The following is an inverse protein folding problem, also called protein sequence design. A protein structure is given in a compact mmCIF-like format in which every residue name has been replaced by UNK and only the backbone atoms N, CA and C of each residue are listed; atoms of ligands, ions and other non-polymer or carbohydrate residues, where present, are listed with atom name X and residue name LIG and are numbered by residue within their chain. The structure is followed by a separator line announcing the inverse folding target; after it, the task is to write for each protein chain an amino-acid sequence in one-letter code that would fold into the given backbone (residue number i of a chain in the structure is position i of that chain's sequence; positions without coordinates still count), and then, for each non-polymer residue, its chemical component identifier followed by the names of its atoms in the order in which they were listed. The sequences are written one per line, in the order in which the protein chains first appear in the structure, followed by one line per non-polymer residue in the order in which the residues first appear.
data_IF_028510280064
#
_entry.id   IF_028510280064
#
_cell.length_a   1.000
_cell.length_b   1.000
_cell.length_c   1.000
_cell.angle_alpha   90.00
_cell.angle_beta   90.00
_cell.angle_gamma   90.00
#
_symmetry.space_group_name_H-M   'P 1'
#
loop_
_entity.id
_entity.type
_entity.pdbx_description
1 polymer ?
#
# COMPACT_ATOMS: atom_id res chain seq x y z
N UNK A 1 19.22 26.55 -11.79
CA UNK A 1 19.31 25.06 -10.93
C UNK A 1 18.38 24.48 -10.64
N UNK A 2 18.48 23.02 -11.66
CA UNK A 2 16.98 22.74 -11.35
C UNK A 2 17.66 20.94 -10.93
N UNK A 3 16.92 20.43 -9.79
CA UNK A 3 17.29 19.89 -9.19
C UNK A 3 17.34 18.28 -9.40
N UNK A 4 17.95 17.36 -9.89
CA UNK A 4 18.86 16.26 -10.54
C UNK A 4 18.14 14.77 -10.21
N UNK A 5 16.97 15.38 -9.68
CA UNK A 5 16.43 14.31 -8.80
C UNK A 5 15.21 13.11 -9.39
N UNK A 6 14.82 13.82 -10.88
CA UNK A 6 13.62 13.07 -11.56
C UNK A 6 14.05 12.03 -12.86
N UNK A 7 15.22 11.14 -12.76
CA UNK A 7 15.70 10.08 -13.91
C UNK A 7 15.91 8.95 -13.77
N UNK A 8 15.55 8.36 -11.90
CA UNK A 8 15.34 6.96 -12.17
C UNK A 8 14.45 5.88 -11.56
N UNK A 9 12.99 7.00 -11.89
CA UNK A 9 11.76 6.44 -11.29
C UNK A 9 11.74 5.29 -12.50
N UNK A 10 11.18 3.96 -12.15
CA UNK A 10 10.64 3.05 -13.12
C UNK A 10 9.27 3.50 -13.24
N UNK A 11 9.09 3.58 -14.68
CA UNK A 11 7.58 4.28 -14.77
C UNK A 11 6.97 3.15 -15.31
N UNK A 12 5.87 2.93 -14.38
CA UNK A 12 5.29 1.93 -14.49
C UNK A 12 3.73 2.76 -14.58
N UNK A 13 2.96 2.64 -15.87
CA UNK A 13 2.04 3.19 -16.40
C UNK A 13 0.85 2.40 -15.32
N UNK A 14 0.01 2.98 -14.57
CA UNK A 14 -1.27 2.78 -13.98
C UNK A 14 -2.15 2.93 -14.85
N UNK A 15 -3.12 1.82 -14.72
CA UNK A 15 -4.39 2.46 -15.41
C UNK A 15 -5.54 2.32 -14.29
N UNK A 16 -5.37 2.11 -13.35
CA UNK A 16 -6.22 2.06 -12.04
C UNK A 16 -5.74 2.93 -10.82
N UNK A 17 -6.21 3.65 -10.11
CA UNK A 17 -6.20 4.47 -8.68
C UNK A 17 -6.78 3.98 -8.03
N UNK A 18 -7.15 3.39 -6.09
CA UNK A 18 -8.09 3.30 -5.61
C UNK A 18 -7.71 3.30 -4.09
N UNK A 19 -8.21 4.01 -3.03
CA UNK A 19 -7.95 3.96 -1.91
C UNK A 19 -9.02 3.46 -1.28
N UNK A 20 -8.74 2.80 -0.01
CA UNK A 20 -9.63 2.55 0.90
C UNK A 20 -10.49 3.63 1.94
N UNK A 21 -11.75 4.33 2.02
CA UNK A 21 -11.94 5.00 2.49
C UNK A 21 -11.84 4.43 4.78
N UNK A 22 -11.43 5.25 5.48
CA UNK A 22 -10.92 4.84 6.37
C UNK A 22 -12.05 5.35 7.28
N UNK A 23 -13.20 4.90 8.00
CA UNK A 23 -14.38 5.02 9.19
C UNK A 23 -13.75 5.61 10.37
N UNK A 24 -14.38 6.95 10.29
CA UNK A 24 -14.06 7.87 11.13
C UNK A 24 -14.77 7.61 12.66
N UNK A 25 -14.09 7.36 13.69
CA UNK A 25 -15.43 6.99 15.05
C UNK A 25 -16.53 8.14 15.13
N UNK A 26 -17.45 7.27 14.41
CA UNK A 26 -18.93 7.71 13.94
C UNK A 26 -19.72 7.83 15.62
N UNK A 27 -19.79 9.01 16.10
CA UNK A 27 -20.52 9.62 17.65
C UNK A 27 -22.15 8.93 17.21
N UNK A 28 -22.52 8.82 16.29
CA UNK A 28 -23.92 8.81 16.04
C UNK A 28 -25.02 8.08 15.13
N UNK A 29 -25.46 7.30 14.92
CA UNK A 29 -26.04 6.39 13.77
C UNK A 29 -26.60 6.92 12.55
N UNK A 30 -26.76 8.28 12.46
CA UNK A 30 -27.43 8.78 11.46
C UNK A 30 -26.42 10.41 11.31
N UNK A 31 -25.18 10.59 11.17
CA UNK A 31 -24.30 11.52 10.45
C UNK A 31 -24.10 11.09 8.71
N UNK A 32 -25.31 12.21 8.04
CA UNK A 32 -24.13 12.52 6.30
C UNK A 32 -22.89 12.56 6.62
N UNK A 33 -22.26 11.37 6.24
CA UNK A 33 -20.46 12.30 5.49
C UNK A 33 -20.42 12.39 4.32
N UNK A 34 -19.44 13.38 3.60
CA UNK A 34 -19.06 13.96 2.36
C UNK A 34 -18.00 13.54 2.24
N UNK A 35 -17.40 13.13 1.26
CA UNK A 35 -16.04 12.63 0.65
C UNK A 35 -16.03 13.36 -0.56
N UNK A 36 -14.24 14.06 -1.00
CA UNK A 36 -14.18 14.53 -2.05
C UNK A 36 -13.42 13.94 -2.28
N UNK A 37 -13.22 14.01 -4.11
CA UNK A 37 -11.95 13.07 -4.99
C UNK A 37 -11.69 13.99 -5.82
N UNK A 38 -10.42 14.31 -5.61
CA UNK A 38 -9.81 15.02 -6.65
C UNK A 38 -8.31 14.18 -7.78
N UNK A 39 -8.78 14.74 -8.62
CA UNK A 39 -8.39 13.92 -9.74
C UNK A 39 -7.45 14.43 -10.39
N UNK A 40 -6.00 14.06 -10.85
CA UNK A 40 -5.18 14.71 -11.51
C UNK A 40 -4.11 13.74 -12.07
N UNK A 41 -3.62 14.02 -13.55
CA UNK A 41 -3.78 12.86 -14.61
C UNK A 41 -2.07 14.01 -15.36
N UNK A 42 -1.09 13.05 -15.60
CA UNK A 42 -0.36 13.51 -16.48
C UNK A 42 -0.41 12.56 -18.34
N UNK A 43 -1.30 12.37 -18.19
CA UNK A 43 -1.63 11.76 -19.42
C UNK A 43 -2.08 12.56 -20.64
N UNK A 44 -2.26 12.66 -21.55
CA UNK A 44 -2.97 13.16 -22.95
C UNK A 44 -4.02 12.64 -23.07
N UNK A 45 -5.19 13.44 -23.57
CA UNK A 45 -6.49 13.01 -23.85
C UNK A 45 -7.00 11.61 -23.16
N UNK A 46 -7.55 11.52 -21.49
CA UNK A 46 -7.96 10.73 -20.74
C UNK A 46 -9.16 10.74 -20.53
N UNK A 47 -10.00 9.83 -20.27
CA UNK A 47 -11.30 9.99 -19.77
C UNK A 47 -11.16 8.91 -18.51
N UNK A 48 -11.75 9.71 -17.62
CA UNK A 48 -11.67 8.35 -16.23
C UNK A 48 -13.26 7.81 -15.76
N UNK A 49 -12.84 6.95 -14.79
CA UNK A 49 -14.67 6.31 -14.24
C UNK A 49 -14.32 6.36 -12.70
N UNK A 50 -15.01 7.12 -12.39
CA UNK A 50 -15.06 6.85 -10.57
C UNK A 50 -15.43 5.64 -10.40
N UNK A 51 -15.53 5.07 -9.22
CA UNK A 51 -16.22 3.35 -8.60
C UNK A 51 -15.97 3.42 -7.64
N UNK A 52 -17.44 3.30 -7.09
CA UNK A 52 -17.13 2.81 -5.45
C UNK A 52 -17.79 1.44 -4.93
N UNK A 53 -16.75 1.19 -4.46
CA UNK A 53 -17.28 -0.66 -4.06
C UNK A 53 -16.92 -1.11 -2.51
N UNK A 54 -17.70 -1.70 -1.82
CA UNK A 54 -17.46 -2.10 -0.52
C UNK A 54 -16.32 -3.15 -0.77
N UNK A 55 -15.40 -2.89 0.43
CA UNK A 55 -14.25 -3.52 0.68
C UNK A 55 -14.56 -5.10 1.58
N UNK A 56 -14.62 -5.94 0.40
CA UNK A 56 -14.35 -7.61 1.22
C UNK A 56 -13.83 -8.06 2.21
N UNK A 57 -14.17 -8.61 3.11
CA UNK A 57 -13.05 -9.16 4.36
C UNK A 57 -11.71 -8.22 4.63
N UNK A 58 -12.60 -7.07 4.92
CA UNK A 58 -11.92 -5.87 5.55
C UNK A 58 -11.47 -6.24 7.00
N UNK A 59 -11.70 -7.50 7.62
CA UNK A 59 -11.68 -7.28 9.15
C UNK A 59 -10.96 -8.53 8.92
N UNK A 60 -9.80 -8.68 9.31
CA UNK A 60 -9.41 -10.02 9.48
C UNK A 60 -9.22 -11.35 10.61
N UNK A 61 -9.37 -12.43 10.69
CA UNK A 61 -9.72 -13.21 11.57
C UNK A 61 -7.97 -14.43 11.64
N UNK A 62 -7.93 -14.49 13.19
CA UNK A 62 -6.88 -15.46 13.29
C UNK A 62 -6.94 -16.67 12.67
N UNK A 63 -5.49 -17.37 12.00
CA UNK A 63 -5.97 -18.50 11.20
C UNK A 63 -6.06 -18.70 10.31
N UNK A 64 -7.06 -17.49 9.60
CA UNK A 64 -8.08 -17.53 8.19
C UNK A 64 -6.71 -17.12 7.46
N UNK A 65 -6.47 -17.59 6.24
CA UNK A 65 -5.35 -16.51 5.36
C UNK A 65 -6.49 -16.45 4.09
N UNK A 66 -6.14 -15.61 3.22
CA UNK A 66 -6.60 -14.50 2.76
C UNK A 66 -5.99 -13.96 1.58
N UNK A 67 -6.01 -13.68 0.50
CA UNK A 67 -5.24 -13.28 -0.67
C UNK A 67 -5.97 -12.06 -0.81
N UNK A 68 -4.93 -11.18 -1.26
CA UNK A 68 -5.28 -9.58 -2.18
C UNK A 68 -4.21 -9.23 -2.88
N UNK A 69 -4.89 -8.29 -3.93
CA UNK A 69 -3.89 -7.72 -4.87
C UNK A 69 -3.78 -6.39 -4.14
N UNK A 70 -2.17 -5.61 -4.49
CA UNK A 70 -1.80 -4.38 -3.96
C UNK A 70 -0.92 -4.08 -5.00
N UNK A 71 -0.49 -2.99 -5.38
CA UNK A 71 0.26 -1.75 -6.19
C UNK A 71 0.37 -0.20 -5.70
N UNK A 72 1.33 -0.26 -6.06
CA UNK A 72 1.79 1.27 -5.73
C UNK A 72 0.45 2.08 -6.12
N UNK A 73 -0.05 2.34 -6.93
CA UNK A 73 -1.56 3.19 -6.95
C UNK A 73 -2.71 2.71 -5.92
N UNK A 74 -2.65 1.39 -5.38
CA UNK A 74 -3.84 0.79 -5.11
C UNK A 74 -2.83 0.26 -3.79
N UNK A 75 -2.84 0.81 -2.69
CA UNK A 75 -2.77 0.23 -1.29
C UNK A 75 -4.00 -0.55 -0.91
N UNK A 76 -3.46 -1.26 0.32
CA UNK A 76 -4.25 -2.26 0.96
C UNK A 76 -4.32 -2.12 2.25
N UNK A 77 -5.23 -1.70 3.16
CA UNK A 77 -5.14 -1.61 4.43
C UNK A 77 -6.41 -2.77 5.24
N UNK A 78 -6.60 -3.48 6.19
CA UNK A 78 -7.24 -4.72 6.63
C UNK A 78 -7.36 -3.90 8.42
N UNK A 79 -8.74 -4.09 8.84
CA UNK A 79 -8.30 -4.31 10.31
C UNK A 79 -7.96 -5.47 11.01
N UNK A 80 -7.40 -5.63 12.15
CA UNK A 80 -7.36 -6.87 13.18
C UNK A 80 -8.09 -6.76 14.20
N UNK A 81 -8.74 -7.14 15.26
CA UNK A 81 -9.03 -6.93 16.45
C UNK A 81 -9.09 -8.19 17.35
N UNK A 82 -8.12 -8.08 18.70
CA UNK A 82 -7.97 -9.31 19.29
C UNK A 82 -8.68 -9.88 19.84
N UNK A 83 -8.93 -11.41 19.74
CA UNK A 83 -9.86 -12.00 20.58
C UNK A 83 -9.92 -12.09 22.20
N UNK A 84 -10.82 -12.16 23.04
CA UNK A 84 -10.72 -12.44 23.96
C UNK A 84 -9.55 -13.30 24.35
N UNK A 85 -8.76 -13.18 25.62
CA UNK A 85 -7.85 -14.06 26.17
C UNK A 85 -6.53 -14.11 25.05
N UNK A 86 -6.35 -13.28 24.42
CA UNK A 86 -5.72 -13.32 23.45
C UNK A 86 -4.49 -11.86 23.77
N UNK A 87 -3.67 -11.71 24.31
CA UNK A 87 -2.60 -10.55 24.24
C UNK A 87 -1.79 -10.71 23.44
N UNK A 88 -1.17 -11.50 22.17
CA UNK A 88 -0.24 -10.88 21.34
C UNK A 88 -0.57 -11.87 19.82
N UNK A 89 -0.32 -11.55 18.77
CA UNK A 89 -0.78 -12.07 17.18
C UNK A 89 0.70 -11.48 16.65
N UNK A 90 0.85 -12.95 15.50
CA UNK A 90 2.24 -13.04 14.34
C UNK A 90 1.11 -12.56 13.48
N UNK A 91 1.32 -11.61 12.83
CA UNK A 91 0.79 -11.12 11.00
C UNK A 91 2.00 -11.13 10.01
N UNK A 92 1.80 -11.98 9.14
CA UNK A 92 2.05 -13.01 8.30
C UNK A 92 1.65 -12.35 7.01
N UNK A 93 2.44 -12.07 6.10
CA UNK A 93 2.01 -11.81 4.66
C UNK A 93 3.22 -12.08 3.96
N UNK A 94 2.54 -12.81 3.21
CA UNK A 94 3.77 -13.50 1.65
C UNK A 94 3.21 -13.05 0.31
N UNK A 95 4.44 -12.40 -0.46
CA UNK A 95 4.06 -12.45 -2.11
C UNK A 95 4.52 -13.34 -2.82
N UNK A 96 3.91 -13.94 -3.74
CA UNK A 96 4.40 -14.45 -4.94
C UNK A 96 5.69 -14.12 -5.63
N UNK A 97 5.65 -12.99 -6.11
CA UNK A 97 6.98 -12.15 -6.65
C UNK A 97 8.02 -11.90 -5.80
N UNK A 98 9.15 -11.55 -5.92
CA UNK A 98 10.11 -11.19 -4.88
C UNK A 98 9.99 -9.53 -5.27
N UNK A 99 9.86 -9.20 -6.28
CA UNK A 99 9.66 -7.59 -6.20
C UNK A 99 8.39 -7.23 -7.32
N UNK A 100 8.15 -5.89 -6.90
CA UNK A 100 8.62 -5.11 -6.17
C UNK A 100 8.74 -4.68 -4.75
N UNK A 101 9.47 -4.30 -4.18
CA UNK A 101 9.30 -4.35 -3.01
C UNK A 101 8.40 -3.88 -2.04
N UNK A 102 7.80 -4.01 -0.64
CA UNK A 102 6.77 -3.52 -0.22
C UNK A 102 7.07 -3.19 1.10
N UNK A 103 6.09 -2.58 2.05
CA UNK A 103 5.97 -2.46 3.52
C UNK A 103 5.07 -2.64 3.74
N UNK A 104 4.83 -3.52 4.64
CA UNK A 104 4.05 -3.89 5.68
C UNK A 104 4.45 -2.61 6.85
N UNK A 105 2.85 -2.33 7.22
CA UNK A 105 2.42 -1.50 8.52
C UNK A 105 1.65 -1.54 9.36
N UNK A 106 1.99 -1.78 10.62
CA UNK A 106 1.40 -1.91 11.68
C UNK A 106 0.56 -0.48 12.79
N UNK A 107 -0.88 -0.14 12.27
CA UNK A 107 -0.72 0.94 12.53
C UNK A 107 -2.15 0.92 13.82
N UNK A 108 -2.25 1.73 14.77
CA UNK A 108 -3.15 2.50 15.70
C UNK A 108 -4.64 2.83 14.55
N UNK A 109 -5.93 1.96 15.22
CA UNK A 109 -7.45 2.57 14.62
C UNK A 109 -7.44 3.95 14.50
N UNK A 110 -6.71 4.47 13.89
CA UNK A 110 -6.72 6.38 13.81
C UNK A 110 -7.16 6.71 12.20
N UNK A 111 -7.74 7.87 12.02
CA UNK A 111 -8.27 8.46 10.54
C UNK A 111 -6.98 9.58 11.11
N UNK A 112 -6.24 9.77 9.95
CA UNK A 112 -5.89 9.24 8.45
C UNK A 112 -4.98 8.12 8.56
N UNK A 113 -5.50 6.76 8.01
CA UNK A 113 -4.66 5.97 7.81
C UNK A 113 -3.68 6.08 6.72
N UNK A 114 -2.14 6.09 7.62
CA UNK A 114 -1.22 6.15 6.14
C UNK A 114 -0.64 4.89 5.20
N UNK A 115 -1.44 5.04 4.20
CA UNK A 115 -0.73 4.21 3.24
C UNK A 115 -0.60 4.67 2.15
N UNK A 116 -0.14 5.78 1.88
CA UNK A 116 0.88 6.30 1.08
C UNK A 116 2.61 5.85 0.62
N UNK A 117 3.38 5.78 -0.57
CA UNK A 117 4.45 5.15 -0.09
C UNK A 117 5.61 6.55 0.51
N UNK A 118 5.40 7.83 0.59
CA UNK A 118 5.88 8.39 1.62
C UNK A 118 5.49 8.39 3.01
N UNK A 119 4.30 8.13 3.07
CA UNK A 119 4.33 7.90 4.88
C UNK A 119 4.00 6.50 5.64
N UNK A 120 3.69 5.69 4.19
CA UNK A 120 3.50 4.40 5.17
C UNK A 120 4.48 3.93 6.50
N UNK A 121 5.91 4.40 6.22
CA UNK A 121 6.93 4.42 7.61
C UNK A 121 7.17 5.31 8.57
N UNK A 122 6.54 5.94 8.33
CA UNK A 122 6.25 7.32 9.53
C UNK A 122 6.05 6.89 10.86
N UNK A 123 4.90 5.86 10.48
CA UNK A 123 4.17 5.66 12.28
C UNK A 123 4.41 4.42 12.49
N UNK A 124 4.19 3.57 13.72
CA UNK A 124 4.06 2.22 13.82
C UNK A 124 5.11 1.57 14.15
N UNK A 125 4.75 0.03 14.01
CA UNK A 125 5.93 -1.01 13.45
C UNK A 125 5.70 -1.00 11.98
N UNK A 126 6.28 -1.30 11.48
CA UNK A 126 6.97 -1.41 9.84
C UNK A 126 8.04 -2.44 9.70
N UNK A 127 7.47 -2.97 8.95
CA UNK A 127 9.01 -4.13 8.42
C UNK A 127 8.95 -4.38 6.85
N UNK A 128 9.76 -3.67 5.87
CA UNK A 128 10.05 -4.21 4.36
C UNK A 128 10.17 -5.65 3.97
N UNK A 129 9.39 -5.57 2.63
CA UNK A 129 9.11 -7.58 2.10
C UNK A 129 9.41 -7.73 0.67
N UNK A 130 10.24 -8.56 0.39
CA UNK A 130 10.06 -9.33 -1.02
C UNK A 130 9.52 -9.96 -1.53
N UNK A 131 9.41 -11.37 -0.45
CA UNK A 131 8.50 -12.37 -0.78
C UNK A 131 7.39 -12.48 0.41
N UNK A 132 8.27 -12.39 1.99
CA UNK A 132 7.49 -12.40 3.26
C UNK A 132 8.15 -11.30 4.58
N UNK A 133 7.41 -11.40 5.39
CA UNK A 133 7.18 -10.24 6.36
C UNK A 133 6.77 -10.72 7.89
N UNK A 134 6.57 -10.68 8.90
CA UNK A 134 6.25 -11.26 10.06
C UNK A 134 6.35 -10.42 10.92
N UNK A 135 5.13 -9.38 11.35
CA UNK A 135 5.27 -8.29 12.69
C UNK A 135 4.73 -9.47 13.75
N UNK A 136 5.14 -9.31 15.00
CA UNK A 136 4.24 -9.79 16.35
C UNK A 136 3.63 -8.07 16.69
N UNK A 137 2.89 -8.31 17.46
CA UNK A 137 2.00 -7.26 17.70
C UNK A 137 1.85 -7.36 18.90
N UNK A 138 1.48 -6.85 20.20
CA UNK A 138 1.04 -6.89 21.41
C UNK A 138 0.29 -5.88 21.57
N UNK A 139 -1.16 -6.91 22.14
CA UNK A 139 -2.36 -5.95 22.60
C UNK A 139 -1.96 -4.49 23.18
N UNK A 140 -1.50 -4.47 24.17
CA UNK A 140 -1.10 -3.50 25.64
C UNK A 140 -0.48 -1.84 24.40
N UNK A 141 -0.07 -2.68 22.96
CA UNK A 141 0.45 -1.58 22.48
C UNK A 141 -0.81 -0.96 21.41
N UNK A 142 -1.89 -1.23 21.97
CA UNK A 142 -2.91 -0.43 20.74
C UNK A 142 -4.34 -0.46 22.20
N UNK A 143 -4.64 0.61 22.13
CA UNK A 143 -5.64 1.02 23.09
C UNK A 143 -6.98 0.63 22.70
N UNK A 144 -7.17 0.52 21.51
CA UNK A 144 -8.24 -0.27 21.04
C UNK A 144 -8.43 -1.20 21.09
N UNK A 145 -8.13 -2.21 21.14
CA UNK A 145 -7.76 -4.01 21.17
C UNK A 145 -8.06 -4.15 19.56
N UNK A 146 -7.23 -3.18 18.81
CA UNK A 146 -6.95 -3.52 17.35
C UNK A 146 -6.63 -2.39 16.78
N UNK A 147 -5.65 -2.95 15.39
CA UNK A 147 -4.98 -2.50 14.52
C UNK A 147 -5.36 -2.26 13.12
N UNK A 148 -4.96 -1.58 12.35
CA UNK A 148 -4.68 -1.57 10.96
C UNK A 148 -3.74 -2.89 10.56
N UNK A 149 -3.53 -3.41 9.38
CA UNK A 149 -2.46 -4.08 8.27
C UNK A 149 -2.40 -3.52 7.36
N UNK A 150 -1.68 -2.58 7.13
CA UNK A 150 -1.09 -1.24 6.20
C UNK A 150 -0.35 -2.26 5.26
N UNK A 151 -0.76 -2.13 3.72
CA UNK A 151 0.23 -3.30 2.36
C UNK A 151 0.24 -1.79 1.68
N UNK A 152 1.61 -1.69 1.29
CA UNK A 152 1.90 -0.47 0.63
C UNK A 152 3.01 -1.15 -0.50
N UNK A 153 3.28 -1.32 -1.90
CA UNK A 153 3.95 -1.58 -2.72
C UNK A 153 4.68 -0.43 -3.44
N UNK A 154 5.91 -0.87 -3.21
CA UNK A 154 6.93 0.70 -3.28
C UNK A 154 7.12 0.33 -5.09
N UNK A 155 7.62 1.93 -5.18
CA UNK A 155 8.09 1.46 -6.68
C UNK A 155 9.38 1.45 -6.86
N UNK A 156 10.14 1.63 -6.16
CA UNK A 156 11.67 1.07 -5.90
C UNK A 156 12.16 0.23 -5.09
N UNK A 157 13.18 -0.95 -5.15
CA UNK A 157 13.14 -1.72 -4.46
C UNK A 157 14.60 -1.61 -3.13
N UNK A 158 14.94 -0.04 -3.23
CA UNK A 158 16.19 0.20 -1.96
C UNK A 158 15.39 0.35 -0.84
N UNK A 159 13.70 -0.07 -0.44
CA UNK A 159 13.22 -0.15 1.00
C UNK A 159 13.84 -1.71 1.27
N UNK A 160 13.64 -2.31 0.29
CA UNK A 160 14.39 -3.86 0.65
C UNK A 160 16.01 -4.05 0.74
N UNK A 161 16.93 -3.14 0.43
CA UNK A 161 17.94 -3.43 0.37
C UNK A 161 18.31 -3.38 -1.52
N UNK A 162 17.39 -3.37 -2.10
CA UNK A 162 17.76 -3.42 -3.38
C UNK A 162 18.89 -2.56 -4.23
N UNK A 163 20.37 -3.28 -4.77
CA UNK A 163 21.31 -2.18 -5.13
C UNK A 163 19.88 -0.69 -6.23
N UNK A 164 20.70 0.50 -5.81
CA UNK A 164 20.15 1.61 -6.79
C UNK A 164 20.83 1.47 -8.36
N UNK A 165 19.85 1.05 -8.93
CA UNK A 165 20.26 0.59 -10.38
C UNK A 165 20.79 1.84 -10.95
N UNK A 166 22.51 1.69 -10.92
CA UNK A 166 23.45 2.25 -12.21
C UNK A 166 23.03 1.49 -13.38
N UNK A 167 21.93 1.55 -14.20
CA UNK A 167 21.58 1.75 -15.51
C UNK A 167 22.62 2.74 -16.15
N UNK A 168 23.35 2.39 -16.83
CA UNK A 168 23.87 3.05 -17.93
C UNK A 168 22.59 3.07 -18.96
N UNK A 169 22.47 4.50 -19.62
CA UNK A 169 21.30 4.15 -20.59
C UNK A 169 21.83 3.60 -21.86
N UNK A 170 20.52 2.51 -22.01
CA UNK A 170 21.22 1.67 -23.32
C UNK A 170 20.60 2.43 -24.24
N UNK A 171 22.07 3.11 -24.96
CA UNK A 171 21.45 3.53 -26.37
C UNK A 171 20.50 2.59 -27.47
N UNK A 172 19.14 3.41 -27.20
CA UNK A 172 19.06 3.23 -28.96
C UNK A 172 18.32 1.70 -29.28
N UNK A 173 17.50 1.55 -28.79
CA UNK A 173 15.88 0.89 -29.57
C UNK A 173 15.37 2.34 -30.85
N UNK A 174 15.91 2.18 -31.28
CA UNK A 174 14.89 2.86 -32.31
C UNK A 174 14.12 1.83 -33.10
N UNK A 175 12.85 2.91 -33.29
CA UNK A 175 11.75 1.63 -34.19
C UNK A 175 12.00 1.89 -35.89
N UNK A 176 12.07 0.56 -36.12
CA UNK A 176 11.36 0.70 -37.93
C UNK A 176 12.52 0.58 -38.34
N UNK A 177 12.55 -1.02 -38.55
CA UNK A 177 12.80 -1.35 -40.51
C UNK A 177 12.59 -2.91 -40.72
N UNK A 178 11.61 -3.15 -41.61
CA UNK A 178 11.15 -4.67 -42.09
C UNK A 178 12.68 -5.85 -42.63
N UNK A 179 12.61 -6.64 -41.93
CA UNK A 179 13.51 -7.58 -42.30
C UNK A 179 13.45 -8.26 -44.04
N UNK A 180 13.92 -8.05 -44.57
CA UNK A 180 14.23 -9.19 -45.90
C UNK A 180 15.68 -10.22 -45.67
#
# INVERSE_FOLDING_TARGET
MPSRAARYQRKYAYQEVSRTLCQPQTKAEVETQHFFVDVSTLSLNTSYQLRVTRVENFVLRTNERFSFNATASQPQYFKYEFPEGVDSVIVKVTSAMAFPCSVISIQDILCPVYDLDNNVAFIGMYQTMTKKAAITVQKKDFPSNSFYVVVVVKTEDEACGGALPYYPLSRDASPGTPGG
#
